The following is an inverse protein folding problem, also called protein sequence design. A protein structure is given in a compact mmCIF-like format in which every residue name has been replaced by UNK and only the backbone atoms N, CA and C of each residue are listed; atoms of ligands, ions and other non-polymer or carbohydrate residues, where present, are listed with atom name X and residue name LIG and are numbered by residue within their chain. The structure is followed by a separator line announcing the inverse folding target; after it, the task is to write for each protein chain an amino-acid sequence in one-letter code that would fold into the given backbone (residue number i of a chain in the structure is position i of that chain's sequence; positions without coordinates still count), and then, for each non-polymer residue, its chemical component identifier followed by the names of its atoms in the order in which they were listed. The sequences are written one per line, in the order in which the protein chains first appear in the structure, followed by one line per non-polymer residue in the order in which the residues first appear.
data_IF_554757965321
#
_entry.id   IF_554757965321
#
_cell.length_a   1.000
_cell.length_b   1.000
_cell.length_c   1.000
_cell.angle_alpha   90.00
_cell.angle_beta   90.00
_cell.angle_gamma   90.00
#
_symmetry.space_group_name_H-M   'P 1'
#
loop_
_entity.id
_entity.type
_entity.pdbx_description
1 polymer ?
#
# COMPACT_ATOMS: atom_id res chain seq x y z
N UNK A 1 -12.02 -73.37 7.61
CA UNK A 1 -12.12 -71.98 8.82
C UNK A 1 -11.46 -70.65 7.70
N UNK A 2 -12.85 -70.07 7.51
CA UNK A 2 -13.06 -68.94 6.43
C UNK A 2 -12.50 -67.32 6.73
N UNK A 3 -11.47 -67.32 6.24
CA UNK A 3 -10.97 -65.61 7.17
C UNK A 3 -11.40 -64.81 5.44
N UNK A 4 -12.08 -63.77 5.79
CA UNK A 4 -12.41 -63.02 5.04
C UNK A 4 -11.83 -61.35 5.08
N UNK A 5 -11.32 -61.19 3.77
CA UNK A 5 -10.76 -60.25 3.70
C UNK A 5 -11.30 -58.66 3.27
N UNK A 6 -11.43 -58.41 4.13
CA UNK A 6 -12.55 -56.72 3.55
C UNK A 6 -10.86 -55.70 3.05
N UNK A 7 -11.31 -55.45 1.88
CA UNK A 7 -10.45 -54.29 1.46
C UNK A 7 -11.35 -52.70 2.19
N UNK A 8 -10.60 -51.71 2.60
CA UNK A 8 -10.97 -50.21 2.70
C UNK A 8 -11.71 -49.43 1.47
N UNK A 9 -12.48 -49.16 1.46
CA UNK A 9 -13.53 -48.45 -0.30
C UNK A 9 -12.55 -47.11 0.43
N UNK A 10 -11.81 -46.44 -0.69
CA UNK A 10 -11.12 -44.95 -1.42
C UNK A 10 -12.15 -44.49 -1.45
N UNK A 11 -12.83 -43.46 -0.51
CA UNK A 11 -13.50 -41.93 -0.67
C UNK A 11 -12.76 -40.88 -1.68
N UNK A 12 -13.57 -40.97 -2.81
CA UNK A 12 -13.21 -39.89 -3.81
C UNK A 12 -13.61 -38.51 -2.95
N UNK A 13 -12.71 -37.64 -2.70
CA UNK A 13 -12.92 -36.56 -2.05
C UNK A 13 -13.49 -35.94 -3.02
N UNK A 14 -14.56 -35.37 -3.06
CA UNK A 14 -14.99 -34.00 -4.80
C UNK A 14 -14.50 -32.95 -4.23
N UNK A 15 -13.45 -32.40 -5.44
CA UNK A 15 -12.71 -30.86 -5.26
C UNK A 15 -14.19 -29.92 -4.79
N UNK A 16 -13.74 -28.95 -3.46
CA UNK A 16 -14.50 -27.95 -3.28
C UNK A 16 -14.51 -27.28 -3.93
N UNK A 17 -15.73 -26.52 -4.32
CA UNK A 17 -16.16 -25.42 -5.30
C UNK A 17 -15.20 -24.33 -5.19
N UNK A 18 -14.73 -23.45 -6.02
CA UNK A 18 -13.92 -22.05 -5.57
C UNK A 18 -14.64 -20.94 -4.72
N UNK A 19 -14.00 -20.85 -3.51
CA UNK A 19 -15.06 -20.34 -2.81
C UNK A 19 -15.24 -18.57 -3.67
N UNK A 20 -16.50 -18.11 -3.59
CA UNK A 20 -16.95 -16.94 -4.05
C UNK A 20 -15.98 -15.62 -3.44
N UNK A 21 -15.66 -14.56 -3.34
CA UNK A 21 -14.24 -13.72 -2.53
C UNK A 21 -15.39 -13.65 -1.93
N UNK A 22 -15.28 -13.74 -0.57
CA UNK A 22 -15.72 -13.44 0.83
C UNK A 22 -15.38 -11.58 0.88
N UNK A 23 -17.06 -10.74 1.20
CA UNK A 23 -16.97 -9.84 1.36
C UNK A 23 -16.57 -9.32 2.53
N UNK A 24 -15.38 -8.92 3.26
CA UNK A 24 -14.30 -8.58 4.31
C UNK A 24 -15.44 -7.67 5.00
N UNK A 25 -15.76 -8.30 6.51
CA UNK A 25 -16.77 -7.44 7.16
C UNK A 25 -16.54 -6.82 8.26
N UNK A 26 -16.52 -5.18 8.42
CA UNK A 26 -15.64 -4.21 9.88
C UNK A 26 -16.39 -4.48 10.83
N UNK A 27 -15.44 -3.81 12.26
CA UNK A 27 -16.17 -3.77 13.31
C UNK A 27 -17.65 -3.79 13.77
N UNK A 28 -18.23 -3.23 12.66
CA UNK A 28 -19.59 -2.52 12.66
C UNK A 28 -20.45 -2.91 11.97
N UNK A 29 -20.48 -4.28 11.48
CA UNK A 29 -20.97 -5.47 10.75
C UNK A 29 -21.09 -5.26 9.02
N UNK A 30 -20.99 -4.09 8.88
CA UNK A 30 -20.84 -3.82 7.16
C UNK A 30 -19.57 -3.81 6.63
N UNK A 31 -20.10 -4.07 5.32
CA UNK A 31 -18.67 -4.37 4.35
C UNK A 31 -17.83 -3.53 4.23
N UNK A 32 -16.92 -3.44 5.11
CA UNK A 32 -14.84 -2.94 4.99
C UNK A 32 -15.24 -2.29 3.29
N UNK A 33 -15.39 -0.62 3.48
CA UNK A 33 -15.08 -0.51 2.31
C UNK A 33 -13.68 -0.10 1.80
N UNK A 34 -12.62 -0.24 2.59
CA UNK A 34 -11.39 0.00 2.21
C UNK A 34 -10.88 -1.44 1.64
N UNK A 35 -11.44 -2.37 2.42
CA UNK A 35 -10.78 -3.84 2.05
C UNK A 35 -11.44 -4.13 0.95
N UNK A 36 -12.90 -3.58 0.49
CA UNK A 36 -13.75 -3.89 -0.96
C UNK A 36 -13.24 -3.25 -1.70
N UNK A 37 -12.90 -2.08 -2.08
CA UNK A 37 -12.46 -1.40 -3.12
C UNK A 37 -11.30 -2.09 -3.44
N UNK A 38 -9.95 -2.33 -2.75
CA UNK A 38 -9.03 -2.66 -3.29
C UNK A 38 -8.68 -3.87 -4.09
N UNK A 39 -10.65 -4.48 -4.26
CA UNK A 39 -10.48 -5.81 -5.09
C UNK A 39 -11.28 -5.40 -6.17
N UNK A 40 -11.31 -3.89 -6.68
CA UNK A 40 -11.76 -3.53 -7.99
C UNK A 40 -10.58 -2.91 -9.13
N UNK A 41 -9.81 -2.98 -7.90
CA UNK A 41 -8.37 -2.52 -9.07
C UNK A 41 -7.67 -3.56 -9.54
N UNK A 42 -8.68 -3.46 -10.96
CA UNK A 42 -7.83 -4.88 -12.35
C UNK A 42 -6.65 -3.27 -12.94
N UNK A 43 -5.88 -3.12 -13.19
CA UNK A 43 -5.46 -2.66 -14.26
C UNK A 43 -6.09 -2.73 -15.30
N UNK A 44 -5.83 -1.44 -15.47
CA UNK A 44 -7.08 -0.92 -16.91
C UNK A 44 -6.58 -1.21 -18.19
N UNK A 45 -6.50 -2.59 -19.24
CA UNK A 45 -5.90 -2.40 -20.21
C UNK A 45 -5.81 -1.64 -20.56
N UNK A 46 -4.82 -0.95 -21.29
CA UNK A 46 -5.63 0.17 -22.36
C UNK A 46 -5.86 -0.16 -23.87
N UNK A 47 -7.44 -0.08 -23.83
CA UNK A 47 -7.57 -0.11 -25.26
C UNK A 47 -7.80 1.14 -25.95
N UNK A 48 -6.74 0.66 -26.92
CA UNK A 48 -6.82 2.48 -27.76
C UNK A 48 -7.76 2.30 -28.93
N UNK A 49 -8.96 2.91 -28.52
CA UNK A 49 -9.67 3.10 -29.94
C UNK A 49 -9.84 4.61 -30.38
N UNK A 50 -9.00 5.01 -31.16
CA UNK A 50 -8.99 6.44 -31.79
C UNK A 50 -10.29 6.56 -32.11
N UNK A 51 -10.63 7.64 -31.64
CA UNK A 51 -12.06 8.78 -32.45
C UNK A 51 -11.81 10.37 -31.85
N UNK A 52 -11.55 10.93 -32.98
CA UNK A 52 -11.52 12.42 -33.10
C UNK A 52 -12.18 13.46 -32.77
N UNK A 53 -12.37 14.39 -32.05
CA UNK A 53 -12.51 15.60 -31.89
C UNK A 53 -13.27 16.55 -30.61
N UNK A 54 -13.34 17.88 -30.61
CA UNK A 54 -12.44 18.59 -30.90
C UNK A 54 -12.14 19.17 -29.14
N UNK A 55 -10.52 20.07 -28.70
CA UNK A 55 -10.36 20.75 -27.79
C UNK A 55 -11.21 21.72 -26.75
N UNK A 56 -11.21 20.83 -25.40
CA UNK A 56 -11.82 21.40 -24.54
C UNK A 56 -10.31 21.27 -23.85
N UNK A 57 -10.06 22.39 -22.65
CA UNK A 57 -8.48 22.07 -22.07
C UNK A 57 -9.12 21.29 -20.80
N UNK A 58 -7.62 20.39 -20.26
CA UNK A 58 -8.01 19.61 -19.18
C UNK A 58 -8.50 20.44 -17.79
N UNK A 59 -9.50 20.34 -17.41
CA UNK A 59 -9.38 20.50 -16.10
C UNK A 59 -8.98 19.63 -15.18
N UNK A 60 -7.84 19.99 -14.63
CA UNK A 60 -7.70 19.08 -13.81
C UNK A 60 -8.70 18.91 -12.61
N UNK A 61 -9.51 17.50 -13.04
CA UNK A 61 -10.30 17.02 -11.97
C UNK A 61 -9.76 16.79 -10.83
N UNK A 62 -9.72 17.83 -9.69
CA UNK A 62 -9.50 17.79 -8.31
C UNK A 62 -9.97 15.98 -7.75
N UNK A 63 -9.58 15.07 -8.04
CA UNK A 63 -9.48 13.68 -7.38
C UNK A 63 -10.10 13.62 -6.27
N UNK A 64 -9.99 14.85 -5.11
CA UNK A 64 -10.72 15.07 -4.09
C UNK A 64 -11.50 15.03 -3.71
N UNK A 65 -12.56 15.50 -4.66
CA UNK A 65 -14.36 15.75 -4.35
C UNK A 65 -15.09 14.70 -3.70
N UNK A 66 -14.49 14.10 -2.79
CA UNK A 66 -15.98 13.54 -1.88
C UNK A 66 -15.95 14.25 -1.09
N UNK A 67 -17.42 14.23 -0.64
CA UNK A 67 -17.75 15.25 0.38
C UNK A 67 -17.12 14.41 1.72
N UNK A 68 -16.86 15.47 2.73
CA UNK A 68 -16.02 15.87 4.02
C UNK A 68 -16.53 14.18 5.12
N UNK A 69 -17.37 13.81 4.67
CA UNK A 69 -18.42 13.10 5.71
C UNK A 69 -18.28 11.60 4.87
N UNK A 70 -17.54 11.27 4.14
CA UNK A 70 -17.14 9.58 4.37
C UNK A 70 -16.17 9.36 4.55
N UNK A 71 -15.65 8.20 4.81
CA UNK A 71 -14.62 7.52 5.64
C UNK A 71 -13.32 7.38 4.26
N UNK A 72 -12.25 7.87 4.75
CA UNK A 72 -10.94 7.54 3.67
C UNK A 72 -11.10 6.27 2.88
N UNK A 73 -11.24 6.12 1.46
CA UNK A 73 -11.02 4.94 1.09
C UNK A 73 -9.48 4.40 0.82
N UNK A 74 -8.93 3.38 0.47
CA UNK A 74 -7.63 2.10 0.35
C UNK A 74 -6.75 3.42 -0.37
N UNK A 75 -7.05 4.31 -1.29
CA UNK A 75 -6.24 5.41 -1.59
C UNK A 75 -5.82 6.54 -1.09
N UNK A 76 -6.76 7.24 -0.52
CA UNK A 76 -6.69 8.23 0.20
C UNK A 76 -5.69 7.93 1.55
N UNK A 77 -6.16 6.69 1.84
CA UNK A 77 -5.61 6.02 3.56
C UNK A 77 -3.94 5.63 3.04
N UNK A 78 -3.91 5.38 2.10
CA UNK A 78 -2.34 5.26 1.30
C UNK A 78 -1.94 6.63 0.98
N UNK A 79 -2.12 7.76 0.60
CA UNK A 79 -2.00 8.66 -0.17
C UNK A 79 -1.10 9.60 1.41
N UNK A 80 -2.12 9.40 2.36
CA UNK A 80 -1.95 10.21 3.84
C UNK A 80 -1.16 9.17 4.48
N UNK A 81 -0.82 8.08 4.61
CA UNK A 81 0.25 7.14 5.56
C UNK A 81 1.85 7.57 4.68
N UNK A 82 1.40 7.36 3.36
CA UNK A 82 2.87 7.41 2.28
C UNK A 82 3.54 8.86 3.24
N UNK A 83 2.44 10.36 2.92
CA UNK A 83 3.10 10.77 3.18
C UNK A 83 3.46 11.47 4.56
N UNK A 84 2.43 11.12 6.30
CA UNK A 84 3.10 10.55 7.23
C UNK A 84 5.02 9.87 7.45
N UNK A 85 4.71 8.90 7.10
CA UNK A 85 6.19 8.11 6.51
C UNK A 85 7.34 9.17 6.39
N UNK A 86 7.45 9.59 4.72
CA UNK A 86 7.97 10.36 4.48
C UNK A 86 8.29 11.53 5.12
N UNK A 87 7.14 12.01 5.62
CA UNK A 87 7.89 13.84 6.05
C UNK A 87 8.13 13.24 7.48
N UNK A 88 8.07 11.95 8.35
CA UNK A 88 8.75 11.47 9.57
C UNK A 88 10.23 11.34 9.79
N UNK A 89 10.08 10.76 8.24
CA UNK A 89 11.92 10.75 7.81
C UNK A 89 12.59 11.26 7.09
N UNK A 90 11.85 12.25 6.69
CA UNK A 90 12.59 13.76 6.19
C UNK A 90 13.26 14.46 7.31
N UNK A 91 12.45 14.25 8.48
CA UNK A 91 12.93 15.35 10.49
C UNK A 91 13.43 14.37 10.69
N UNK A 92 13.51 13.31 10.48
CA UNK A 92 14.44 11.91 11.52
C UNK A 92 16.02 12.56 11.48
N UNK A 93 16.44 12.49 12.87
CA UNK A 93 17.50 12.97 12.99
C UNK A 93 18.63 12.13 11.90
N UNK A 94 20.26 13.01 11.83
CA UNK A 94 21.03 11.97 10.79
C UNK A 94 22.03 11.20 11.89
N UNK A 95 21.86 11.29 13.14
CA UNK A 95 22.39 10.13 13.83
C UNK A 95 21.04 10.48 15.49
N UNK A 96 20.65 9.36 15.12
CA UNK A 96 19.00 9.18 15.82
C UNK A 96 19.93 8.44 17.27
N UNK A 97 19.25 8.68 18.66
CA UNK A 97 19.59 7.86 19.59
C UNK A 97 18.81 6.79 19.36
N UNK A 98 19.54 5.57 20.16
CA UNK A 98 18.62 3.99 20.78
C UNK A 98 17.72 4.44 20.93
N UNK A 99 17.14 4.83 21.87
CA UNK A 99 15.34 4.86 22.13
C UNK A 99 14.35 5.62 20.25
N UNK A 100 15.16 6.76 19.52
CA UNK A 100 15.13 7.38 18.53
C UNK A 100 14.18 5.70 17.87
N UNK A 101 15.85 5.04 17.38
CA UNK A 101 15.53 4.00 16.74
C UNK A 101 14.64 2.87 16.86
N UNK A 102 14.90 2.51 17.80
CA UNK A 102 13.78 1.66 18.92
C UNK A 102 12.37 1.88 18.60
N UNK A 103 12.26 3.37 18.76
CA UNK A 103 10.08 3.84 18.17
C UNK A 103 10.10 3.74 16.92
N UNK A 104 10.90 4.38 15.96
CA UNK A 104 10.83 4.09 14.48
C UNK A 104 10.96 2.95 13.86
N UNK A 105 11.54 1.86 14.54
CA UNK A 105 11.49 0.42 14.37
C UNK A 105 9.63 -0.49 14.74
N UNK A 106 10.11 0.13 16.11
CA UNK A 106 8.03 0.29 16.44
C UNK A 106 7.27 0.79 15.78
N UNK A 107 7.28 1.34 14.96
CA UNK A 107 6.29 2.37 14.74
C UNK A 107 6.14 1.79 13.25
N UNK A 108 7.05 1.17 12.19
CA UNK A 108 7.24 0.72 10.85
C UNK A 108 6.45 -0.81 11.24
N UNK A 109 7.08 -1.48 12.20
CA UNK A 109 6.55 -2.84 12.91
C UNK A 109 5.17 -3.02 13.07
N UNK A 110 4.30 -1.74 13.95
CA UNK A 110 3.12 -2.01 13.73
C UNK A 110 2.55 -1.97 12.93
N UNK A 111 2.62 -1.14 11.34
CA UNK A 111 2.02 -1.19 10.33
C UNK A 111 1.45 -2.72 9.71
N UNK A 112 2.18 -3.43 10.24
CA UNK A 112 1.59 -4.75 9.24
C UNK A 112 0.78 -5.42 9.82
N UNK A 113 0.70 -5.72 11.30
CA UNK A 113 -0.09 -5.38 12.07
C UNK A 113 -1.98 -4.81 11.84
N UNK A 114 -1.53 -3.45 12.19
CA UNK A 114 -2.83 -2.87 12.34
C UNK A 114 -3.15 -1.81 11.75
N UNK A 115 -2.62 -2.12 9.88
CA UNK A 115 -3.05 -1.38 9.34
C UNK A 115 -4.33 -1.46 8.61
N UNK A 116 -5.30 -0.49 8.27
CA UNK A 116 -6.45 -1.01 7.90
C UNK A 116 -6.86 -2.16 7.14
N UNK A 117 -6.03 -2.06 5.69
CA UNK A 117 -6.35 -2.60 4.53
C UNK A 117 -4.63 -4.12 4.87
N UNK A 118 -6.01 -5.28 4.83
CA UNK A 118 -5.06 -6.25 4.99
C UNK A 118 -4.08 -6.95 4.30
N UNK A 119 -4.24 -6.67 2.89
CA UNK A 119 -3.83 -6.68 1.69
C UNK A 119 -2.62 -6.09 1.51
N UNK A 120 -2.56 -5.22 2.03
CA UNK A 120 -1.45 -3.32 1.79
C UNK A 120 -0.36 -3.59 3.03
N UNK A 121 -0.68 -4.51 4.20
CA UNK A 121 -0.57 -4.91 5.77
C UNK A 121 0.29 -5.89 5.26
N UNK A 122 0.20 -6.99 4.51
CA UNK A 122 0.70 -7.97 4.59
C UNK A 122 1.77 -8.13 3.43
N UNK A 123 1.63 -7.17 2.29
CA UNK A 123 2.74 -7.12 1.61
C UNK A 123 3.74 -6.12 2.14
N UNK A 124 3.66 -5.01 2.96
CA UNK A 124 4.22 -4.10 3.74
C UNK A 124 5.49 -5.32 4.77
N UNK A 125 4.77 -6.53 5.23
CA UNK A 125 5.47 -7.29 6.39
C UNK A 125 6.38 -8.36 5.50
N UNK A 126 5.60 -8.49 3.95
CA UNK A 126 6.84 -9.85 3.35
C UNK A 126 7.73 -8.91 2.97
N UNK A 127 7.74 -7.17 2.60
CA UNK A 127 8.91 -6.34 1.82
C UNK A 127 10.05 -6.17 3.34
N UNK A 128 9.28 -6.03 4.61
CA UNK A 128 10.25 -5.82 5.48
C UNK A 128 10.70 -6.67 6.06
N UNK A 129 10.39 -8.13 6.19
CA UNK A 129 11.59 -9.45 5.73
C UNK A 129 12.41 -9.58 5.08
N UNK A 130 12.40 -9.18 3.75
CA UNK A 130 13.19 -9.17 2.45
C UNK A 130 14.45 -8.39 3.15
N UNK A 131 13.27 -6.96 3.06
CA UNK A 131 14.91 -5.89 3.24
C UNK A 131 13.91 -4.98 4.56
N UNK A 132 15.06 -4.87 5.71
CA UNK A 132 14.60 -4.64 6.91
C UNK A 132 14.80 -3.08 6.86
N UNK A 133 14.16 -2.54 7.39
CA UNK A 133 13.77 -0.99 7.93
C UNK A 133 15.20 -0.58 8.02
N UNK A 134 16.06 0.62 7.11
CA UNK A 134 17.19 0.97 7.77
C UNK A 134 17.03 2.29 8.66
N UNK A 135 17.21 2.18 10.03
CA UNK A 135 16.94 2.91 10.45
C UNK A 135 18.45 3.90 11.55
N UNK A 136 19.11 4.08 10.85
CA UNK A 136 20.46 4.44 11.20
C UNK A 136 20.92 6.25 11.35
N UNK A 137 19.56 6.41 10.33
CA UNK A 137 19.68 8.08 9.97
C UNK A 137 18.45 7.99 9.28
N UNK A 138 18.82 9.55 9.00
CA UNK A 138 17.90 10.33 7.78
C UNK A 138 17.96 9.85 6.73
N UNK A 139 18.69 9.92 6.16
CA UNK A 139 18.87 9.62 4.79
C UNK A 139 18.78 7.80 4.71
N UNK A 140 19.37 7.15 5.30
CA UNK A 140 19.13 5.62 5.25
C UNK A 140 17.33 5.63 5.70
N UNK A 141 17.26 6.12 6.37
CA UNK A 141 15.67 5.91 6.65
C UNK A 141 14.61 6.09 5.66
N UNK A 142 15.53 7.58 4.82
CA UNK A 142 14.34 8.15 3.51
C UNK A 142 14.40 7.01 2.25
N UNK A 143 16.15 6.84 2.24
CA UNK A 143 15.87 6.03 1.27
C UNK A 143 15.06 4.89 0.96
N UNK A 144 15.02 3.77 2.26
CA UNK A 144 14.52 3.18 2.48
C UNK A 144 12.77 2.37 2.05
N UNK A 145 12.21 4.23 3.11
CA UNK A 145 11.14 4.40 2.56
C UNK A 145 10.79 4.30 0.63
N UNK A 146 11.69 5.34 0.12
CA UNK A 146 11.19 5.54 -0.85
C UNK A 146 11.25 4.45 -1.94
N UNK A 147 12.12 3.53 -1.85
CA UNK A 147 12.43 1.92 -2.44
C UNK A 147 10.82 1.32 -1.93
N UNK A 148 10.28 1.33 -1.10
CA UNK A 148 9.59 0.46 -0.53
C UNK A 148 8.06 1.01 -1.37
N UNK A 149 7.86 2.37 -0.99
CA UNK A 149 7.01 2.94 -2.02
C UNK A 149 7.10 3.01 -3.72
N UNK A 150 8.28 2.48 -3.88
CA UNK A 150 8.09 2.49 -5.62
C UNK A 150 8.01 1.21 -5.77
N UNK A 151 8.28 0.25 -4.94
CA UNK A 151 7.44 -1.30 -5.29
C UNK A 151 5.93 -1.39 -5.34
N UNK A 152 5.13 -0.36 -4.07
CA UNK A 152 3.94 0.47 -4.81
C UNK A 152 3.39 0.55 -6.00
N UNK A 153 4.46 1.92 -6.11
CA UNK A 153 4.45 2.51 -7.67
C UNK A 153 4.26 1.26 -8.51
N UNK A 154 5.33 0.39 -8.63
CA UNK A 154 5.70 -0.16 -9.91
C UNK A 154 4.13 -1.18 -9.86
N UNK A 155 3.55 -1.97 -8.95
CA UNK A 155 2.37 -2.56 -8.56
C UNK A 155 1.60 -2.06 -8.78
N UNK A 156 1.58 -0.54 -8.69
CA UNK A 156 0.21 -0.21 -9.32
C UNK A 156 0.00 0.66 -10.62
N UNK A 157 1.18 0.64 -11.16
CA UNK A 157 1.62 0.52 -12.82
C UNK A 157 1.79 2.48 -12.78
N UNK A 158 2.12 2.94 -11.64
CA UNK A 158 2.64 3.99 -12.03
C UNK A 158 4.48 4.76 -12.20
N UNK A 159 4.95 5.51 -12.13
CA UNK A 159 6.15 5.93 -12.76
C UNK A 159 6.86 5.40 -10.75
N UNK A 160 8.13 5.25 -11.17
CA UNK A 160 8.83 5.65 -10.17
C UNK A 160 9.40 6.79 -9.85
N UNK A 161 9.49 7.14 -8.09
CA UNK A 161 9.91 8.49 -8.00
C UNK A 161 11.54 8.37 -7.73
N UNK A 162 12.32 8.90 -7.97
CA UNK A 162 13.72 9.31 -7.84
C UNK A 162 13.83 9.57 -6.48
N UNK A 163 14.40 8.67 -5.54
CA UNK A 163 14.81 8.82 -4.19
C UNK A 163 16.00 9.79 -4.10
N UNK A 164 16.70 10.38 -4.80
CA UNK A 164 17.37 11.62 -4.51
C UNK A 164 17.02 12.65 -4.28
N UNK A 165 15.72 13.14 -4.76
CA UNK A 165 14.10 14.23 -4.56
C UNK A 165 13.78 14.10 -3.24
N UNK A 166 13.92 13.03 -2.62
CA UNK A 166 13.05 13.17 -1.23
C UNK A 166 12.82 14.22 -0.29
N UNK A 167 14.03 14.70 0.09
CA UNK A 167 14.41 16.02 0.87
C UNK A 167 13.75 17.04 -0.17
N UNK A 168 13.76 17.26 -1.34
CA UNK A 168 13.23 18.09 -2.49
C UNK A 168 11.26 18.27 -1.86
N UNK A 169 11.09 16.86 -1.91
CA UNK A 169 9.55 16.28 -2.13
C UNK A 169 8.90 16.69 -0.95
N UNK A 170 9.49 16.48 0.53
CA UNK A 170 9.13 15.90 1.75
C UNK A 170 9.76 17.42 2.87
N UNK A 171 10.84 17.58 2.72
CA UNK A 171 11.32 18.87 3.80
C UNK A 171 11.62 19.99 3.20
N UNK A 172 12.24 20.38 1.54
CA UNK A 172 12.53 21.47 1.47
C UNK A 172 11.84 22.57 0.63
N UNK A 173 10.71 21.00 -0.09
CA UNK A 173 10.01 21.68 -1.35
C UNK A 173 10.82 22.39 -2.67
N UNK A 174 10.10 22.44 -3.69
CA UNK A 174 10.54 22.90 -4.99
C UNK A 174 11.52 23.88 -4.65
N UNK A 175 12.77 23.84 -5.12
CA UNK A 175 13.50 25.39 -5.44
C UNK A 175 13.11 26.51 -6.01
N UNK A 176 12.38 26.11 -6.42
CA UNK A 176 11.64 27.70 -7.60
C UNK A 176 10.47 28.19 -7.01
N UNK A 177 10.52 28.00 -5.62
CA UNK A 177 9.12 29.06 -5.61
C UNK A 177 10.34 29.97 -5.11
N UNK A 178 9.55 31.09 -6.16
CA UNK A 178 10.27 32.60 -6.20
C UNK A 178 9.46 33.03 -5.07
N UNK A 179 10.67 33.64 -4.63
CA UNK A 179 10.86 34.52 -3.53
C UNK A 179 10.26 35.72 -4.29
N UNK A 180 8.86 35.95 -4.12
CA UNK A 180 8.03 37.13 -4.50
C UNK A 180 8.02 37.90 -2.80
#
# INVERSE_FOLDING_TARGET
MTGGSSTPGSSAETPKPPRSPAIVIGPDGKPCKTCTAARFWKPAARAATRASSPAAAPVAQDVDARPDSCPPDVEQLGRATWAFLHTTAAYYPDKPTVHQRVSMLSLLHALPTLYPCSHCASHLGDEMKRHPPDVSGRQALSWWLCQRHNEVNERLGKEKFDCTKTDERWKDGPTDRGRD
#
